data_IF_898303368265
#
_entry.id   IF_898303368265
#
_cell.length_a   1.000
_cell.length_b   1.000
_cell.length_c   1.000
_cell.angle_alpha   90.00
_cell.angle_beta   90.00
_cell.angle_gamma   90.00
#
_symmetry.space_group_name_H-M   'P 1'
#
loop_
_entity.id
_entity.type
_entity.pdbx_description
1 polymer ?
#
# COMPACT_ATOMS: atom_id res chain seq x y z
N UNK A 1 -1.86 -5.52 36.51
CA UNK A 1 -2.23 -5.21 35.40
C UNK A 1 -1.07 -4.12 34.39
N UNK A 2 -0.77 -5.39 33.55
CA UNK A 2 0.89 -5.30 32.64
C UNK A 2 0.89 -3.95 31.69
N UNK A 3 1.19 -2.84 32.41
CA UNK A 3 0.96 -1.31 31.14
C UNK A 3 2.08 -2.06 30.26
N UNK A 4 2.19 -2.06 28.99
CA UNK A 4 3.17 -2.79 28.34
C UNK A 4 3.42 -1.18 27.69
N UNK A 5 4.75 -0.62 27.85
CA UNK A 5 5.20 -0.18 27.58
C UNK A 5 5.43 -0.21 25.85
N UNK A 6 5.02 -0.40 24.79
CA UNK A 6 5.43 -0.04 23.50
C UNK A 6 6.48 1.02 23.28
N UNK A 7 7.57 0.61 23.12
CA UNK A 7 8.21 1.51 22.41
C UNK A 7 8.01 2.19 21.14
N UNK A 8 8.29 3.39 21.39
CA UNK A 8 7.70 4.72 20.19
C UNK A 8 8.50 4.06 18.73
N UNK A 9 10.01 3.21 18.99
CA UNK A 9 10.17 2.55 17.58
C UNK A 9 9.62 1.52 16.83
N UNK A 10 8.46 0.60 17.86
CA UNK A 10 7.83 -0.27 17.34
C UNK A 10 6.70 0.04 17.08
N UNK A 11 6.21 1.11 17.40
CA UNK A 11 4.95 1.76 16.16
C UNK A 11 5.19 2.62 15.48
N UNK A 12 6.76 2.80 15.33
CA UNK A 12 6.35 3.71 14.14
C UNK A 12 7.08 2.77 12.75
N UNK A 13 7.42 1.06 13.42
CA UNK A 13 7.74 0.36 12.30
C UNK A 13 6.22 -0.35 12.08
N UNK A 14 5.71 -0.38 13.03
CA UNK A 14 4.38 -1.76 12.54
C UNK A 14 3.29 0.11 11.70
N UNK A 15 3.31 1.40 12.19
CA UNK A 15 2.06 1.79 11.33
C UNK A 15 3.25 2.37 9.77
N UNK A 16 4.48 1.67 9.61
CA UNK A 16 4.52 1.81 7.77
C UNK A 16 4.11 0.70 7.61
N UNK A 17 4.73 -0.48 7.80
CA UNK A 17 4.49 -1.58 7.86
C UNK A 17 2.71 -1.48 7.28
N UNK A 18 1.94 -1.40 8.19
CA UNK A 18 0.74 -1.39 7.80
C UNK A 18 -0.08 -0.80 6.99
N UNK A 19 0.77 0.91 6.84
CA UNK A 19 0.57 1.49 5.63
C UNK A 19 1.29 1.05 4.02
N UNK A 20 1.94 -0.04 4.14
CA UNK A 20 2.71 -0.37 2.66
C UNK A 20 1.93 -1.93 2.47
N UNK A 21 1.43 -2.65 3.26
CA UNK A 21 0.42 -3.72 3.04
C UNK A 21 -1.00 -3.41 2.50
N UNK A 22 -1.55 -2.04 3.22
CA UNK A 22 -2.76 -1.45 2.92
C UNK A 22 -2.92 -1.07 1.18
N UNK A 23 -1.52 -0.36 1.01
CA UNK A 23 -1.28 0.30 -0.25
C UNK A 23 -1.33 -0.95 -1.18
N UNK A 24 -0.52 -1.84 -1.23
CA UNK A 24 0.04 -3.03 -1.98
C UNK A 24 -1.34 -3.50 -2.38
N UNK A 25 -3.02 -3.35 -1.18
CA UNK A 25 -3.96 -4.33 -1.37
C UNK A 25 -4.37 -3.37 -1.79
N UNK A 26 -4.56 -2.21 -1.89
CA UNK A 26 -5.16 -1.09 -2.81
C UNK A 26 -4.75 -1.14 -4.53
N UNK A 27 -3.46 -1.22 -4.33
CA UNK A 27 -3.06 -1.13 -5.81
C UNK A 27 -3.82 -2.50 -6.56
N UNK A 28 -3.85 -3.82 -6.29
CA UNK A 28 -3.99 -4.84 -6.45
C UNK A 28 -5.65 -5.19 -6.78
N UNK A 29 -6.39 -4.58 -6.04
CA UNK A 29 -7.85 -4.11 -5.76
C UNK A 29 -8.15 -3.22 -7.16
N UNK A 30 -7.32 -1.68 -6.66
CA UNK A 30 -7.63 -1.48 -8.27
C UNK A 30 -7.41 -1.64 -9.47
N UNK A 31 -6.51 -2.42 -9.61
CA UNK A 31 -6.26 -3.46 -10.92
C UNK A 31 -7.38 -4.35 -11.66
N UNK A 32 -7.23 -4.88 -10.16
CA UNK A 32 -8.44 -6.29 -10.48
C UNK A 32 -9.80 -4.98 -10.76
N UNK A 33 -10.13 -4.24 -10.38
CA UNK A 33 -11.58 -3.72 -10.28
C UNK A 33 -11.35 -3.45 -12.60
N UNK A 34 -10.62 -2.48 -12.27
CA UNK A 34 -10.05 -1.43 -13.64
C UNK A 34 -10.24 -3.00 -14.91
N UNK A 35 -9.15 -4.37 -14.48
CA UNK A 35 -9.73 -5.29 -15.37
C UNK A 35 -11.09 -6.34 -15.22
N UNK A 36 -11.88 -6.55 -14.11
CA UNK A 36 -13.51 -6.74 -14.10
C UNK A 36 -14.35 -5.34 -15.08
N UNK A 37 -14.18 -4.73 -14.97
CA UNK A 37 -14.88 -2.83 -15.33
C UNK A 37 -14.90 -3.05 -16.88
N UNK A 38 -13.31 -3.06 -17.44
CA UNK A 38 -13.27 -2.56 -19.06
C UNK A 38 -14.25 -3.43 -19.49
N UNK A 39 -14.91 -2.31 -20.47
CA UNK A 39 -15.62 -2.52 -21.52
C UNK A 39 -15.52 -2.08 -22.48
N UNK A 40 -15.75 -1.59 -23.94
CA UNK A 40 -15.66 -0.70 -24.93
C UNK A 40 -16.33 -0.02 -25.48
N UNK A 41 -17.87 0.45 -24.75
CA UNK A 41 -18.96 1.20 -25.05
C UNK A 41 -18.69 1.79 -23.06
N UNK A 42 -18.48 2.09 -22.20
CA UNK A 42 -18.72 2.69 -21.13
C UNK A 42 -19.89 3.66 -21.18
N UNK A 43 -20.69 3.41 -20.36
CA UNK A 43 -21.57 4.66 -20.09
C UNK A 43 -20.97 5.51 -18.69
N UNK A 44 -21.59 6.88 -19.08
CA UNK A 44 -20.41 8.18 -18.26
C UNK A 44 -20.19 7.66 -16.93
N UNK A 45 -21.38 6.71 -16.42
CA UNK A 45 -20.71 6.50 -14.77
C UNK A 45 -19.53 5.54 -14.55
N UNK A 46 -19.59 4.66 -15.45
CA UNK A 46 -18.14 2.92 -15.84
C UNK A 46 -17.02 4.43 -15.92
N UNK A 47 -17.36 5.10 -17.00
CA UNK A 47 -16.18 5.60 -17.32
C UNK A 47 -15.93 6.66 -16.12
N UNK A 48 -16.50 7.22 -14.85
CA UNK A 48 -16.23 7.94 -14.38
C UNK A 48 -15.77 6.77 -13.18
N UNK A 49 -16.04 5.43 -13.01
CA UNK A 49 -15.35 4.98 -11.77
C UNK A 49 -13.71 3.64 -12.08
N UNK A 50 -14.30 4.30 -13.33
CA UNK A 50 -12.55 3.94 -13.88
C UNK A 50 -11.34 4.72 -13.76
N UNK A 51 -11.48 6.11 -14.18
CA UNK A 51 -10.77 7.77 -13.54
C UNK A 51 -10.58 7.22 -12.01
N UNK A 52 -11.83 6.98 -11.16
CA UNK A 52 -11.59 6.67 -9.82
C UNK A 52 -10.63 5.69 -9.14
N UNK A 53 -10.69 4.36 -10.01
CA UNK A 53 -9.92 3.32 -9.65
C UNK A 53 -8.58 3.02 -10.25
N UNK A 54 -8.41 4.78 -11.58
CA UNK A 54 -6.51 5.02 -12.10
C UNK A 54 -6.00 5.85 -10.72
N UNK A 55 -7.16 6.82 -10.03
CA UNK A 55 -6.47 7.54 -8.87
C UNK A 55 -6.35 7.17 -7.53
N UNK A 56 -7.19 5.67 -7.31
CA UNK A 56 -6.53 4.97 -6.18
C UNK A 56 -5.54 4.60 -6.75
N UNK A 57 -5.41 3.83 -7.29
CA UNK A 57 -3.94 2.74 -8.27
C UNK A 57 -2.80 3.88 -7.77
N UNK A 58 -2.61 4.84 -8.75
CA UNK A 58 -2.02 6.34 -8.64
C UNK A 58 -1.64 6.17 -7.26
N UNK A 59 -2.13 6.29 -6.15
CA UNK A 59 -2.00 7.36 -4.88
C UNK A 59 -1.54 5.99 -3.52
N UNK A 60 -2.26 4.85 -3.98
CA UNK A 60 -1.47 3.94 -3.61
C UNK A 60 -0.64 3.57 -3.92
N UNK A 61 -0.23 3.34 -5.43
CA UNK A 61 1.51 3.23 -5.55
C UNK A 61 2.45 3.88 -5.43
N UNK A 62 2.06 5.16 -5.35
CA UNK A 62 3.08 6.22 -4.66
C UNK A 62 3.27 5.95 -3.05
N UNK A 63 2.14 5.54 -2.30
CA UNK A 63 2.08 5.38 -0.96
C UNK A 63 3.07 3.61 -0.59
N UNK A 64 3.25 2.57 -1.37
CA UNK A 64 3.16 1.66 -1.69
C UNK A 64 5.00 1.60 -2.01
N UNK A 65 5.47 2.36 -2.73
CA UNK A 65 6.76 2.47 -3.05
C UNK A 65 7.61 3.97 -2.31
N UNK A 66 7.18 4.54 -1.62
CA UNK A 66 7.69 5.48 -0.36
C UNK A 66 7.71 4.56 0.69
N UNK A 67 6.89 3.93 1.29
CA UNK A 67 6.54 3.46 2.49
C UNK A 67 7.70 1.70 2.29
N UNK A 68 8.05 1.40 1.13
CA UNK A 68 8.40 0.14 0.64
C UNK A 68 10.36 0.59 1.04
N UNK A 69 10.59 1.72 0.03
CA UNK A 69 12.05 2.24 0.27
C UNK A 69 12.12 2.70 1.80
N UNK A 70 11.13 3.26 2.66
CA UNK A 70 11.11 3.47 3.85
C UNK A 70 11.81 2.46 4.45
N UNK A 71 10.88 1.40 4.44
CA UNK A 71 11.38 0.39 5.40
C UNK A 71 12.61 -0.87 5.00
N UNK A 72 13.00 -0.81 3.26
CA UNK A 72 14.38 -1.18 3.51
C UNK A 72 15.16 -0.41 3.79
N UNK A 73 15.26 1.20 4.07
CA UNK A 73 16.47 1.84 4.40
C UNK A 73 16.56 1.77 5.99
N UNK A 74 15.10 1.75 6.96
CA UNK A 74 15.60 1.68 8.26
C UNK A 74 15.33 0.95 9.23
N UNK A 75 14.16 -0.24 8.08
CA UNK A 75 13.45 -1.74 9.27
C UNK A 75 14.62 -2.67 8.41
N UNK A 76 14.90 -2.71 7.60
CA UNK A 76 15.84 -3.89 6.79
C UNK A 76 16.41 -4.66 7.94
N UNK A 77 17.11 -5.72 7.72
CA UNK A 77 18.22 -6.41 8.57
C UNK A 77 19.53 -6.45 7.90
N UNK A 78 20.24 -6.28 8.68
CA UNK A 78 21.41 -6.07 8.15
C UNK A 78 22.12 -7.68 7.74
N UNK A 79 23.25 -7.70 6.37
CA UNK A 79 23.63 -8.89 6.16
C UNK A 79 24.33 -9.78 6.76
N UNK A 80 24.94 -9.72 8.02
CA UNK A 80 25.10 -10.31 9.28
C UNK A 80 23.99 -10.74 10.01
N UNK A 81 22.44 -10.74 9.59
CA UNK A 81 21.68 -11.50 10.16
C UNK A 81 21.30 -12.80 9.16
N UNK A 82 22.22 -12.88 8.13
CA UNK A 82 21.76 -13.91 7.48
C UNK A 82 23.11 -14.48 6.97
N UNK A 83 24.57 -14.30 7.44
CA UNK A 83 25.79 -14.66 7.38
C UNK A 83 25.76 -15.42 8.99
#
# INVERSE_FOLDING_TARGET
MLLISIPIGSIKNASVAYIHYLSFMLCFGALIYERISLKVNPNRKEAISMVVADVIYGIAGIALLLSGIYRVLKFGQGSEFYT
#
